data_IF_116287384928
#
_entry.id   IF_116287384928
#
_cell.length_a   1.000
_cell.length_b   1.000
_cell.length_c   1.000
_cell.angle_alpha   90.00
_cell.angle_beta   90.00
_cell.angle_gamma   90.00
#
_symmetry.space_group_name_H-M   'P 1'
#
loop_
_entity.id
_entity.type
_entity.pdbx_description
1 polymer ?
#
# COMPACT_ATOMS: atom_id res chain seq x y z
N UNK A 1 33.85 -2.19 13.76
CA UNK A 1 31.99 -3.03 13.35
C UNK A 1 31.13 -2.12 12.03
N UNK A 2 31.33 -2.57 11.17
CA UNK A 2 30.26 -2.01 10.25
C UNK A 2 28.81 -2.28 10.23
N UNK A 3 28.10 -1.40 10.60
CA UNK A 3 26.64 -1.03 10.80
C UNK A 3 26.44 -1.49 9.15
N UNK A 4 26.08 -2.72 9.05
CA UNK A 4 25.59 -3.29 7.28
C UNK A 4 24.49 -2.10 7.20
N UNK A 5 24.13 -1.08 6.49
CA UNK A 5 22.36 -1.03 6.24
C UNK A 5 21.62 -1.66 5.91
N UNK A 6 21.30 -1.87 6.81
CA UNK A 6 19.79 -3.01 6.66
C UNK A 6 18.70 -1.77 5.72
N UNK A 7 18.92 -1.52 4.69
CA UNK A 7 18.20 -0.94 3.43
C UNK A 7 16.83 -2.02 3.82
N UNK A 8 15.85 -0.86 4.22
CA UNK A 8 14.00 -1.26 4.34
C UNK A 8 13.38 -1.79 2.86
N UNK A 9 13.43 -2.75 2.32
CA UNK A 9 13.05 -2.52 0.65
C UNK A 9 11.29 -2.44 1.04
N UNK A 10 11.10 -3.48 1.70
CA UNK A 10 9.40 -3.52 1.93
C UNK A 10 8.66 -3.76 3.25
N UNK A 11 7.40 -3.03 3.17
CA UNK A 11 6.62 -3.13 4.81
C UNK A 11 5.22 -3.92 4.13
N UNK A 12 5.18 -5.40 4.55
CA UNK A 12 4.24 -5.97 4.70
C UNK A 12 3.04 -6.49 5.81
N UNK A 13 2.27 -6.67 4.95
CA UNK A 13 1.05 -7.11 6.81
C UNK A 13 0.06 -7.42 5.70
N UNK A 14 -1.04 -8.29 6.48
CA UNK A 14 -2.36 -9.04 6.40
C UNK A 14 -2.83 -9.19 7.16
N UNK A 15 -4.06 -8.83 7.22
CA UNK A 15 -5.41 -9.23 8.40
C UNK A 15 -6.06 -10.41 7.73
N UNK A 16 -7.14 -10.98 8.12
CA UNK A 16 -8.39 -11.75 7.41
C UNK A 16 -8.77 -11.45 6.18
N UNK A 17 -8.70 -10.37 5.75
CA UNK A 17 -9.86 -9.57 5.26
C UNK A 17 -8.97 -8.96 3.04
N UNK A 18 -7.64 -8.28 4.08
CA UNK A 18 -6.54 -7.74 3.54
C UNK A 18 -5.35 -8.02 3.38
N UNK A 19 -4.76 -7.79 2.44
CA UNK A 19 -3.06 -7.76 2.13
C UNK A 19 -2.72 -6.21 1.93
N UNK A 20 -1.47 -5.68 1.91
CA UNK A 20 -0.90 -4.68 1.86
C UNK A 20 0.62 -4.84 2.06
N UNK A 21 1.43 -4.41 0.97
CA UNK A 21 2.76 -4.30 0.48
C UNK A 21 3.32 -2.78 0.46
N UNK A 22 3.73 -2.62 1.18
CA UNK A 22 4.69 -0.82 0.65
C UNK A 22 5.93 -1.31 0.46
N UNK A 23 6.50 -0.98 -0.82
CA UNK A 23 7.20 -0.82 -1.44
C UNK A 23 7.76 0.26 -0.88
N UNK A 24 8.72 0.62 -0.20
CA UNK A 24 9.92 1.91 0.28
C UNK A 24 10.43 2.42 -0.76
N UNK A 25 11.35 1.86 -1.39
CA UNK A 25 12.28 2.16 -2.38
C UNK A 25 11.72 2.99 -3.25
N UNK A 26 10.54 2.04 -3.54
CA UNK A 26 9.47 3.17 -5.09
C UNK A 26 8.43 4.08 -4.34
N UNK A 27 8.48 4.24 -2.70
CA UNK A 27 7.00 4.72 -2.94
C UNK A 27 5.65 4.47 -3.38
N UNK A 28 5.60 3.10 -3.24
CA UNK A 28 4.46 2.78 -3.68
C UNK A 28 3.62 1.78 -2.68
N UNK A 29 2.53 2.22 -2.28
CA UNK A 29 1.50 1.34 -1.47
C UNK A 29 0.47 0.73 -2.33
N UNK A 30 0.54 -1.05 -2.46
CA UNK A 30 0.08 -1.85 -3.09
C UNK A 30 -1.41 -2.16 -1.80
N UNK A 31 -2.61 -1.88 -1.61
CA UNK A 31 -3.72 -2.72 -0.51
C UNK A 31 -4.77 -3.40 -1.55
N UNK A 32 -4.96 -4.63 -1.03
CA UNK A 32 -5.97 -5.70 -2.12
C UNK A 32 -6.54 -6.80 -1.05
N UNK A 33 -7.73 -7.01 -1.47
CA UNK A 33 -8.13 -7.84 -1.06
C UNK A 33 -7.78 -9.19 -0.90
N UNK A 34 -7.28 -10.25 -0.03
CA UNK A 34 -6.81 -11.18 0.23
C UNK A 34 -7.13 -12.56 -1.12
N UNK A 35 -8.65 -13.21 -0.17
CA UNK A 35 -9.20 -13.38 -1.24
C UNK A 35 -9.54 -13.28 -2.75
N UNK A 36 -9.40 -12.55 -3.28
CA UNK A 36 -8.85 -12.22 -4.69
C UNK A 36 -7.47 -11.46 -5.29
N UNK A 37 -6.29 -12.10 -4.52
CA UNK A 37 -5.32 -11.99 -5.09
C UNK A 37 -4.96 -12.97 -6.05
N UNK A 38 -5.81 -13.95 -6.59
CA UNK A 38 -5.28 -14.71 -7.67
C UNK A 38 -5.74 -15.00 -8.47
N UNK A 39 -7.32 -13.52 -8.74
CA UNK A 39 -7.84 -13.19 -9.83
C UNK A 39 -7.21 -12.37 -10.96
N UNK A 40 -7.69 -12.47 -12.04
CA UNK A 40 -7.16 -11.44 -12.89
C UNK A 40 -8.24 -9.88 -12.65
N UNK A 41 -7.58 -9.23 -12.95
CA UNK A 41 -7.61 -7.83 -12.40
C UNK A 41 -7.46 -6.51 -13.66
N UNK A 42 -8.14 -5.49 -13.80
CA UNK A 42 -7.46 -4.97 -14.63
C UNK A 42 -6.95 -3.35 -13.85
N UNK A 43 -6.70 -2.15 -14.17
CA UNK A 43 -6.27 -1.14 -13.36
C UNK A 43 -6.90 0.08 -14.03
N UNK A 44 -7.56 1.14 -12.98
CA UNK A 44 -8.36 2.37 -13.90
C UNK A 44 -7.64 3.36 -12.61
N UNK A 45 -7.43 4.27 -13.39
CA UNK A 45 -6.31 5.25 -12.43
C UNK A 45 -7.77 6.70 -11.88
N UNK A 46 -8.10 6.39 -10.76
CA UNK A 46 -8.76 7.78 -10.01
C UNK A 46 -8.65 9.08 -10.23
N UNK A 47 -9.27 10.08 -9.56
CA UNK A 47 -8.74 11.39 -9.86
C UNK A 47 -8.38 11.89 -9.07
N UNK A 48 -7.59 10.96 -7.97
CA UNK A 48 -6.57 11.39 -6.83
C UNK A 48 -5.54 10.86 -7.64
N UNK A 49 -5.38 9.87 -8.28
CA UNK A 49 -3.96 9.59 -9.06
C UNK A 49 -3.60 8.62 -8.48
N UNK A 50 -5.03 7.54 -7.41
CA UNK A 50 -4.22 5.99 -7.29
C UNK A 50 -5.01 5.06 -8.39
N UNK A 51 -4.30 3.89 -8.64
CA UNK A 51 -5.37 2.87 -9.81
C UNK A 51 -5.76 1.92 -8.55
N UNK A 52 -7.27 2.17 -9.30
CA UNK A 52 -8.17 1.04 -8.67
C UNK A 52 -8.10 0.12 -9.36
N UNK A 53 -8.09 -1.24 -8.26
CA UNK A 53 -7.76 -3.07 -8.89
C UNK A 53 -9.09 -3.42 -8.82
N UNK A 54 -9.77 -3.32 -10.58
CA UNK A 54 -11.10 -3.90 -10.31
C UNK A 54 -11.15 -5.81 -11.23
N UNK A 55 -12.07 -6.69 -10.97
CA UNK A 55 -12.38 -7.38 -11.51
C UNK A 55 -12.98 -6.80 -13.01
N UNK A 56 -12.90 -7.79 -13.85
CA UNK A 56 -13.86 -8.40 -14.91
C UNK A 56 -15.75 -7.62 -14.54
N UNK A 57 -16.32 -7.93 -13.43
CA UNK A 57 -17.29 -7.73 -13.28
C UNK A 57 -17.87 -6.35 -12.80
N UNK A 58 -16.25 -5.44 -12.55
CA UNK A 58 -16.42 -4.23 -12.16
C UNK A 58 -16.26 -4.13 -10.30
N UNK A 59 -16.20 -5.48 -10.12
CA UNK A 59 -15.78 -5.45 -8.24
C UNK A 59 -14.20 -4.40 -8.27
N UNK A 60 -14.62 -3.65 -7.36
CA UNK A 60 -12.95 -3.41 -6.88
C UNK A 60 -12.79 -4.41 -5.47
N UNK A 61 -11.32 -4.21 -5.72
CA UNK A 61 -10.69 -5.75 -5.16
C UNK A 61 -9.52 -5.00 -4.39
N UNK A 62 -9.32 -4.03 -4.60
CA UNK A 62 -7.68 -3.18 -3.90
C UNK A 62 -7.51 -1.77 -5.04
N UNK A 63 -6.16 -1.52 -4.08
CA UNK A 63 -5.85 -0.25 -4.75
C UNK A 63 -4.64 0.13 -4.60
N UNK A 64 -3.60 0.84 -5.71
CA UNK A 64 -2.31 0.81 -5.86
C UNK A 64 -2.28 2.54 -5.94
N UNK A 65 -1.52 3.21 -4.90
CA UNK A 65 -1.04 4.54 -4.52
C UNK A 65 0.18 5.22 -4.67
N UNK A 66 0.45 5.81 -5.64
CA UNK A 66 1.75 5.78 -6.15
C UNK A 66 2.18 7.39 -5.38
N UNK A 67 3.48 7.52 -4.98
CA UNK A 67 3.85 8.53 -4.01
C UNK A 67 2.86 8.14 -2.67
N UNK A 68 2.87 7.37 -1.78
CA UNK A 68 1.89 7.67 -0.93
C UNK A 68 2.76 8.17 0.63
N UNK A 69 4.26 8.16 0.29
CA UNK A 69 4.93 8.78 1.72
C UNK A 69 4.69 10.83 1.14
N UNK A 70 5.01 10.59 0.22
CA UNK A 70 4.99 12.34 -0.22
C UNK A 70 3.45 12.52 -0.53
N UNK A 71 2.36 12.06 -0.32
CA UNK A 71 0.52 12.46 -0.30
C UNK A 71 0.12 12.25 1.03
N UNK A 72 0.61 11.36 1.66
CA UNK A 72 0.09 11.12 3.10
C UNK A 72 0.90 11.12 4.16
N UNK A 73 2.39 10.75 4.00
CA UNK A 73 3.53 11.00 4.98
C UNK A 73 3.92 12.22 5.67
N UNK A 74 4.45 13.08 6.68
CA UNK A 74 4.58 14.10 7.33
C UNK A 74 6.57 14.25 7.29
N UNK A 75 6.83 15.13 6.46
CA UNK A 75 8.13 15.44 6.41
C UNK A 75 9.25 14.08 5.88
N UNK A 76 10.49 13.78 6.36
CA UNK A 76 11.33 13.15 6.14
C UNK A 76 10.58 11.91 6.34
N UNK A 77 10.67 10.59 5.34
CA UNK A 77 10.34 8.82 5.80
C UNK A 77 11.17 8.50 7.03
N UNK A 78 10.88 7.95 7.96
CA UNK A 78 11.53 7.58 9.31
C UNK A 78 12.63 6.46 8.71
N UNK A 79 13.39 6.48 9.05
CA UNK A 79 14.38 4.92 9.32
C UNK A 79 13.96 3.97 9.85
N UNK A 80 13.01 3.97 10.92
CA UNK A 80 12.29 2.72 11.56
C UNK A 80 10.76 2.50 10.77
N UNK A 81 10.84 1.09 10.48
CA UNK A 81 10.26 0.22 10.47
C UNK A 81 8.54 0.65 10.75
N UNK A 82 8.91 0.51 12.24
CA UNK A 82 7.47 0.50 13.19
C UNK A 82 6.54 1.97 12.99
N UNK A 83 7.79 2.98 13.20
CA UNK A 83 7.14 4.16 12.61
C UNK A 83 6.73 4.53 11.38
N UNK A 84 7.48 4.37 10.34
CA UNK A 84 6.52 3.60 8.51
C UNK A 84 5.00 3.34 8.88
N UNK A 85 5.03 2.18 9.73
CA UNK A 85 3.93 1.08 9.32
C UNK A 85 2.90 2.59 10.63
N UNK A 86 2.91 2.71 11.48
CA UNK A 86 2.13 3.34 12.50
C UNK A 86 1.84 4.54 11.68
N UNK A 87 2.23 5.31 10.87
CA UNK A 87 2.08 6.36 10.00
C UNK A 87 0.92 6.01 9.04
N UNK A 88 1.29 4.65 8.38
CA UNK A 88 0.24 4.39 7.23
C UNK A 88 -0.83 3.62 7.68
N UNK A 89 -1.26 3.02 8.93
CA UNK A 89 -2.17 2.62 9.55
C UNK A 89 -3.43 3.42 9.40
N UNK A 90 -4.04 4.60 9.74
CA UNK A 90 -4.79 5.32 9.64
C UNK A 90 -5.18 5.50 7.85
N UNK A 91 -4.40 5.47 7.36
CA UNK A 91 -4.43 5.82 5.87
C UNK A 91 -5.03 4.55 5.27
N UNK A 92 -4.57 3.20 5.74
CA UNK A 92 -4.94 1.81 5.34
C UNK A 92 -6.02 1.52 5.84
N UNK A 93 -7.03 1.79 6.72
CA UNK A 93 -8.10 1.98 7.58
C UNK A 93 -9.20 2.87 6.80
N UNK A 94 -8.92 3.53 6.00
CA UNK A 94 -9.48 4.50 5.00
C UNK A 94 -9.81 4.03 3.69
N UNK A 95 -8.43 3.51 3.64
CA UNK A 95 -8.71 2.34 1.57
C UNK A 95 -9.26 1.40 2.03
N UNK A 96 -9.59 0.65 3.03
CA UNK A 96 -10.18 -0.52 3.40
C UNK A 96 -11.74 -0.08 3.33
N UNK A 97 -12.26 1.04 3.65
CA UNK A 97 -13.85 1.19 3.07
C UNK A 97 -13.89 1.95 1.78
N UNK A 98 -13.06 2.30 0.93
CA UNK A 98 -12.99 2.46 -0.42
C UNK A 98 -13.47 0.73 -0.88
N UNK A 99 -12.76 0.08 -0.95
CA UNK A 99 -12.82 -1.22 -1.27
C UNK A 99 -13.79 -2.12 -0.74
#
# INVERSE_FOLDING_TARGET
>A
MKLNNIKVETIEWFDDVHHYHYDVSNDVLYLRLDYHRDVPIYAEEDKDGSLLLRQDNDDLVGIVVINWWKNFGEGNLPDSLIEIQRCMEPWIERLKRKI
#
